data_IF_113664185503
#
_entry.id   IF_113664185503
#
_cell.length_a   1.000
_cell.length_b   1.000
_cell.length_c   1.000
_cell.angle_alpha   90.00
_cell.angle_beta   90.00
_cell.angle_gamma   90.00
#
_symmetry.space_group_name_H-M   'P 1'
#
loop_
_entity.id
_entity.type
_entity.pdbx_description
1 polymer ?
#
# COMPACT_ATOMS: atom_id res chain seq x y z
N UNK A 1 15.69 -1.04 25.38
CA UNK A 1 15.48 -1.23 23.97
C UNK A 1 14.25 -0.92 24.15
N UNK A 2 13.88 0.26 23.03
CA UNK A 2 12.45 1.07 22.69
C UNK A 2 11.32 -0.43 22.24
N UNK A 3 11.06 -1.25 23.19
CA UNK A 3 9.99 -2.39 22.33
C UNK A 3 9.43 -1.72 21.18
N UNK A 4 9.42 -3.14 19.90
CA UNK A 4 8.92 -2.14 18.47
C UNK A 4 6.96 -2.35 18.92
N UNK A 5 6.50 -1.35 18.57
CA UNK A 5 4.69 -2.04 18.92
C UNK A 5 4.91 -2.77 18.22
N UNK A 6 4.04 -3.96 18.84
CA UNK A 6 3.66 -5.33 17.76
C UNK A 6 2.76 -4.32 16.73
N UNK A 7 2.00 -3.66 16.87
CA UNK A 7 0.94 -3.12 16.04
C UNK A 7 1.99 -2.58 14.77
N UNK A 8 2.84 -1.80 14.95
CA UNK A 8 3.88 -1.48 13.77
C UNK A 8 4.75 -2.73 12.89
N UNK A 9 4.76 -3.78 13.45
CA UNK A 9 5.54 -5.24 13.71
C UNK A 9 4.73 -6.16 12.25
N UNK A 10 3.20 -5.44 12.79
CA UNK A 10 2.11 -6.61 11.94
C UNK A 10 1.57 -5.40 11.28
N UNK A 11 1.60 -4.08 11.06
CA UNK A 11 1.05 -3.64 9.69
C UNK A 11 2.15 -3.70 8.66
N UNK A 12 3.51 -3.54 9.06
CA UNK A 12 4.50 -3.74 8.26
C UNK A 12 4.35 -5.32 7.50
N UNK A 13 3.99 -6.36 8.02
CA UNK A 13 3.76 -7.84 7.52
C UNK A 13 2.93 -7.92 6.92
N UNK A 14 1.60 -7.66 6.91
CA UNK A 14 0.32 -7.02 6.33
C UNK A 14 0.24 -6.33 5.03
N UNK A 15 1.10 -5.46 4.84
CA UNK A 15 1.39 -4.50 3.70
C UNK A 15 2.13 -4.98 2.95
N UNK A 16 2.84 -6.34 2.96
CA UNK A 16 3.59 -7.22 2.42
C UNK A 16 2.79 -8.26 1.54
N UNK A 17 1.81 -8.43 2.45
CA UNK A 17 0.52 -9.60 2.34
C UNK A 17 -0.22 -8.80 1.12
N UNK A 18 -0.95 -7.88 1.61
CA UNK A 18 -1.20 -6.95 0.25
C UNK A 18 -1.02 -6.80 -0.59
N UNK A 19 0.02 -6.36 -0.42
CA UNK A 19 0.87 -5.98 -1.85
C UNK A 19 0.76 -7.80 -2.76
N UNK A 20 1.34 -8.64 -1.90
CA UNK A 20 1.63 -9.59 -2.91
C UNK A 20 -0.06 -10.29 -3.30
N UNK A 21 -1.20 -9.77 -2.53
CA UNK A 21 -2.93 -10.47 -3.06
C UNK A 21 -3.00 -9.69 -4.17
N UNK A 22 -2.68 -8.10 -4.06
CA UNK A 22 -2.81 -6.78 -5.15
C UNK A 22 -2.49 -7.49 -6.49
N UNK A 23 -0.44 -7.62 -6.28
CA UNK A 23 0.15 -8.41 -7.37
C UNK A 23 -0.66 -9.69 -8.21
N UNK A 24 -0.99 -10.35 -6.98
CA UNK A 24 -1.06 -11.32 -7.53
C UNK A 24 -2.69 -11.33 -8.61
N UNK A 25 -3.72 -10.99 -8.18
CA UNK A 25 -5.11 -10.40 -8.73
C UNK A 25 -5.15 -9.54 -9.99
N UNK A 26 -4.04 -8.49 -10.22
CA UNK A 26 -3.67 -7.76 -11.22
C UNK A 26 -2.74 -8.61 -12.32
N UNK A 27 -2.13 -9.18 -12.30
CA UNK A 27 -1.01 -10.00 -12.49
C UNK A 27 -1.77 -11.21 -13.31
N UNK A 28 -2.50 -11.92 -12.65
CA UNK A 28 -3.56 -13.12 -13.05
C UNK A 28 -4.69 -12.73 -14.25
N UNK A 29 -4.74 -11.29 -13.60
CA UNK A 29 -6.07 -10.48 -14.75
C UNK A 29 -5.06 -9.92 -15.93
N UNK A 30 -4.13 -9.91 -15.94
CA UNK A 30 -2.77 -9.27 -17.12
C UNK A 30 -2.84 -10.54 -17.70
N UNK A 31 -2.57 -11.64 -17.47
CA UNK A 31 -2.40 -13.34 -17.83
C UNK A 31 -4.02 -13.43 -18.80
N UNK A 32 -4.95 -13.00 -18.15
CA UNK A 32 -6.25 -13.65 -19.04
C UNK A 32 -7.43 -14.11 -18.33
N UNK A 33 -7.02 -14.18 -16.88
CA UNK A 33 -8.04 -14.77 -15.91
C UNK A 33 -9.01 -13.69 -15.50
N UNK A 34 -9.97 -14.32 -14.99
CA UNK A 34 -11.09 -13.25 -14.57
C UNK A 34 -10.98 -12.73 -13.35
N UNK A 35 -11.35 -11.96 -13.45
CA UNK A 35 -11.01 -10.61 -11.82
C UNK A 35 -11.21 -11.56 -10.87
N UNK A 36 -10.12 -11.80 -9.99
CA UNK A 36 -10.72 -12.32 -8.93
C UNK A 36 -11.15 -10.64 -7.67
N UNK A 37 -12.32 -10.15 -8.24
CA UNK A 37 -12.99 -9.39 -7.56
C UNK A 37 -13.01 -9.21 -6.10
N UNK A 38 -13.85 -10.45 -5.44
CA UNK A 38 -13.83 -10.32 -4.14
C UNK A 38 -12.53 -10.59 -3.31
N UNK A 39 -11.85 -11.03 -3.95
CA UNK A 39 -10.26 -11.07 -2.83
C UNK A 39 -9.84 -9.38 -2.88
N UNK A 40 -9.91 -9.00 -4.32
CA UNK A 40 -9.87 -7.50 -4.35
C UNK A 40 -10.60 -6.54 -3.60
N UNK A 41 -11.60 -6.48 -3.49
CA UNK A 41 -12.45 -6.03 -2.29
C UNK A 41 -12.03 -6.52 -1.11
N UNK A 42 -11.57 -7.28 -0.77
CA UNK A 42 -11.52 -7.86 1.00
C UNK A 42 -9.83 -7.20 1.25
N UNK A 43 -9.31 -6.96 0.35
CA UNK A 43 -8.21 -6.40 0.34
C UNK A 43 -7.77 -4.97 0.29
N UNK A 44 -8.78 -4.55 -0.29
CA UNK A 44 -9.21 -2.78 -0.29
C UNK A 44 -9.48 -2.66 1.15
N UNK A 45 -10.90 -3.34 1.77
CA UNK A 45 -11.17 -2.84 2.74
C UNK A 45 -10.38 -3.32 4.18
N UNK A 46 -9.28 -4.30 4.08
CA UNK A 46 -8.34 -4.78 5.01
C UNK A 46 -7.27 -3.14 4.74
N UNK A 47 -6.90 -2.75 3.71
CA UNK A 47 -5.98 -1.53 3.44
C UNK A 47 -6.74 -0.37 4.00
N UNK A 48 -7.80 -0.01 3.93
CA UNK A 48 -8.45 1.14 4.67
C UNK A 48 -8.48 0.84 5.55
N UNK A 49 -9.49 -0.35 6.37
CA UNK A 49 -9.92 -0.10 7.82
C UNK A 49 -8.10 -0.42 8.86
N UNK A 50 -7.65 -1.22 8.02
CA UNK A 50 -6.08 -1.52 9.32
C UNK A 50 -5.01 -1.01 8.91
N UNK A 51 -4.29 -0.69 7.52
CA UNK A 51 -3.17 0.08 7.43
C UNK A 51 -3.32 1.50 8.06
N UNK A 52 -4.31 2.21 6.44
CA UNK A 52 -4.65 3.63 6.68
C UNK A 52 -5.46 4.28 8.10
N UNK A 53 -6.38 3.18 8.81
CA UNK A 53 -7.05 3.48 10.02
C UNK A 53 -5.62 3.29 11.42
N UNK A 54 -4.72 2.74 10.70
CA UNK A 54 -3.77 2.74 11.99
C UNK A 54 -2.53 3.77 12.13
N UNK A 55 -2.61 4.47 10.67
CA UNK A 55 -1.42 5.33 10.20
C UNK A 55 -2.74 6.86 11.02
N UNK A 56 -3.99 6.82 10.86
CA UNK A 56 -4.81 7.59 11.18
C UNK A 56 -4.49 8.00 12.61
N UNK A 57 -5.08 6.66 13.32
CA UNK A 57 -4.70 6.58 15.24
C UNK A 57 -3.42 7.32 15.43
N UNK A 58 -2.24 6.38 14.54
CA UNK A 58 -0.71 6.52 15.39
C UNK A 58 -0.63 8.24 14.70
N UNK A 59 -0.87 8.90 13.73
CA UNK A 59 -0.83 10.47 13.89
C UNK A 59 -1.39 10.79 14.54
N UNK A 60 -2.97 10.88 15.35
CA UNK A 60 -3.42 11.48 16.22
C UNK A 60 -2.94 10.99 17.67
N UNK A 61 -2.50 10.32 18.00
CA UNK A 61 -1.66 9.99 19.38
C UNK A 61 -0.37 10.02 19.50
N UNK A 62 0.71 10.17 18.75
CA UNK A 62 2.00 10.25 18.50
C UNK A 62 1.93 11.56 18.45
N UNK A 63 1.45 12.86 17.84
CA UNK A 63 1.88 14.17 17.92
C UNK A 63 2.82 14.92 18.87
N UNK A 64 2.97 14.33 19.71
CA UNK A 64 3.25 15.13 20.82
C UNK A 64 4.69 14.33 21.48
N UNK A 65 5.06 13.28 20.91
CA UNK A 65 6.28 12.44 21.56
C UNK A 65 7.38 12.88 20.64
N UNK A 66 8.02 13.60 21.64
CA UNK A 66 9.45 14.31 20.50
C UNK A 66 10.46 13.44 20.02
N UNK A 67 10.03 13.40 18.88
CA UNK A 67 10.93 12.75 17.77
C UNK A 67 12.57 13.43 18.22
N UNK A 68 13.40 12.11 18.48
CA UNK A 68 14.74 12.24 18.36
C UNK A 68 14.99 12.81 16.70
N UNK A 69 15.45 14.31 16.40
CA UNK A 69 15.53 15.28 15.45
C UNK A 69 15.67 14.63 14.16
N UNK A 70 15.22 13.85 13.52
CA UNK A 70 15.12 13.48 11.97
C UNK A 70 15.35 14.51 11.02
N UNK A 71 16.15 14.48 10.44
CA UNK A 71 16.46 15.54 9.67
C UNK A 71 15.48 15.79 8.82
N UNK A 72 15.21 17.10 8.20
CA UNK A 72 14.44 17.66 7.57
C UNK A 72 14.00 16.74 6.10
N UNK A 73 15.38 16.12 6.34
CA UNK A 73 15.07 15.41 3.98
C UNK A 73 14.18 14.24 4.76
N UNK A 74 14.31 13.37 6.05
CA UNK A 74 13.96 12.04 5.99
C UNK A 74 12.41 12.52 6.73
N UNK A 75 12.08 13.58 7.25
CA UNK A 75 10.75 14.19 7.35
C UNK A 75 9.87 14.18 6.03
N UNK A 76 10.94 14.99 5.08
CA UNK A 76 9.75 15.58 3.49
C UNK A 76 10.19 13.96 3.03
N UNK A 77 10.78 12.69 2.77
CA UNK A 77 10.44 11.61 2.78
C UNK A 77 9.48 11.24 2.76
N UNK A 78 9.59 10.54 4.42
CA UNK A 78 7.95 10.43 5.05
C UNK A 78 7.44 10.78 4.69
N UNK A 79 6.79 11.63 4.12
CA UNK A 79 5.59 12.82 4.07
C UNK A 79 5.11 12.76 2.86
N UNK A 80 6.23 12.74 1.71
CA UNK A 80 6.28 12.16 0.31
C UNK A 80 5.84 11.11 0.27
N UNK A 81 5.98 9.42 0.95
CA UNK A 81 5.76 8.47 0.69
C UNK A 81 4.63 8.59 1.69
N UNK A 82 3.87 9.02 2.33
CA UNK A 82 2.99 8.72 2.87
C UNK A 82 1.99 9.74 1.91
N UNK A 83 2.07 10.80 1.27
CA UNK A 83 0.99 11.21 0.25
C UNK A 83 1.23 10.44 -0.93
N UNK A 84 2.11 9.73 -1.49
CA UNK A 84 2.34 8.72 -2.58
C UNK A 84 1.57 7.27 -2.34
N UNK A 85 1.48 6.58 -1.32
CA UNK A 85 0.63 5.52 -1.06
C UNK A 85 -0.50 5.95 -0.92
N UNK A 86 -0.94 7.01 -0.42
CA UNK A 86 -2.54 7.31 -0.28
C UNK A 86 -2.99 7.24 -1.63
N UNK A 87 -2.31 8.35 -2.94
CA UNK A 87 -2.21 8.38 -4.00
C UNK A 87 -2.88 7.27 -4.84
N UNK A 88 -1.78 6.25 -4.69
CA UNK A 88 -1.87 4.73 -4.84
C UNK A 88 -3.06 4.08 -4.48
N UNK A 89 -3.44 4.06 -3.55
CA UNK A 89 -4.52 3.70 -2.81
C UNK A 89 -5.92 4.35 -3.61
N UNK A 90 -5.88 5.35 -3.90
CA UNK A 90 -6.92 5.88 -5.06
C UNK A 90 -7.22 5.30 -5.88
N UNK A 91 -5.77 5.41 -6.82
CA UNK A 91 -5.77 4.58 -7.94
C UNK A 91 -6.00 3.33 -8.03
N UNK A 92 -5.42 2.51 -7.00
CA UNK A 92 -5.70 1.22 -7.07
C UNK A 92 -7.34 0.99 -7.01
N UNK A 93 -8.14 1.87 -5.94
CA UNK A 93 -9.91 1.64 -6.15
C UNK A 93 -10.46 2.23 -7.53
N UNK A 94 -9.13 3.44 -8.18
CA UNK A 94 -10.54 3.24 -9.22
C UNK A 94 -9.82 2.59 -10.39
N UNK A 95 -8.78 1.78 -10.27
CA UNK A 95 -8.83 0.82 -11.64
C UNK A 95 -9.54 -0.97 -11.43
N UNK A 96 -9.76 -0.96 -9.57
CA UNK A 96 -10.62 -1.86 -9.58
C UNK A 96 -12.10 -2.03 -9.83
N UNK A 97 -12.60 -0.45 -9.52
CA UNK A 97 -13.84 -0.39 -10.46
C UNK A 97 -13.90 -0.39 -11.80
N UNK A 98 -13.21 -0.07 -12.46
CA UNK A 98 -12.73 -0.18 -13.41
C UNK A 98 -12.63 -1.62 -14.18
N UNK A 99 -12.43 -2.05 -13.44
CA UNK A 99 -11.57 -3.71 -13.84
C UNK A 99 -13.32 -4.25 -13.28
N UNK A 100 -13.58 -4.36 -12.06
CA UNK A 100 -14.90 -4.90 -11.92
C UNK A 100 -16.11 -4.64 -13.22
N UNK A 101 -16.18 -3.13 -13.76
CA UNK A 101 -17.09 -2.80 -15.08
C UNK A 101 -16.85 -3.56 -15.95
N UNK A 102 -15.52 -4.05 -16.21
CA UNK A 102 -15.45 -4.35 -17.48
C UNK A 102 -14.89 -5.88 -17.55
N UNK A 103 -15.86 -6.50 -15.98
CA UNK A 103 -15.10 -8.71 -15.73
C UNK A 103 -17.17 -8.26 -15.91
N UNK A 104 -18.07 -7.48 -15.66
CA UNK A 104 -19.57 -7.57 -16.19
C UNK A 104 -19.67 -7.65 -17.51
N UNK A 105 -18.34 -7.42 -18.69
CA UNK A 105 -18.59 -7.20 -19.81
C UNK A 105 -17.42 -8.27 -20.20
N UNK A 106 -17.52 -9.29 -19.52
CA UNK A 106 -16.37 -10.33 -20.00
C UNK A 106 -15.17 -10.12 -20.55
N UNK A 107 -14.51 -9.04 -20.02
CA UNK A 107 -12.67 -8.54 -20.81
C UNK A 107 -12.29 -8.57 -19.80
N UNK A 108 -10.95 -8.31 -19.40
CA UNK A 108 -10.14 -8.42 -18.73
C UNK A 108 -9.17 -7.32 -18.94
N UNK A 109 -9.62 -6.10 -17.90
CA UNK A 109 -9.12 -4.71 -17.71
C UNK A 109 -7.43 -4.89 -18.21
N UNK A 110 -6.93 -5.35 -16.83
CA UNK A 110 -5.17 -5.25 -16.74
C UNK A 110 -5.03 -6.03 -18.06
N UNK A 111 -5.04 -6.91 -18.58
CA UNK A 111 -5.02 -7.60 -20.13
C UNK A 111 -4.89 -6.40 -21.03
N UNK A 112 -6.39 -5.80 -21.14
CA UNK A 112 -6.18 -4.46 -22.28
C UNK A 112 -5.53 -3.15 -22.35
N UNK A 113 -5.00 -3.14 -20.93
CA UNK A 113 -4.49 -1.54 -20.26
C UNK A 113 -3.24 -2.05 -19.50
N UNK A 114 -2.48 -3.12 -20.17
CA UNK A 114 -1.30 -2.96 -19.74
C UNK A 114 0.04 -2.52 -19.48
N UNK A 115 0.12 -1.24 -19.97
CA UNK A 115 1.07 -0.02 -20.08
C UNK A 115 0.37 0.50 -18.69
N UNK A 116 -0.56 1.17 -18.09
CA UNK A 116 -1.13 1.37 -17.18
C UNK A 116 -1.16 0.63 -15.45
N UNK A 117 -1.24 -1.02 -16.55
CA UNK A 117 -0.87 -1.98 -15.23
C UNK A 117 0.35 -2.26 -15.06
N UNK A 118 1.15 -1.82 -15.56
CA UNK A 118 2.58 -2.24 -15.19
C UNK A 118 2.92 -0.81 -14.45
N UNK A 119 2.61 0.68 -14.83
CA UNK A 119 2.96 1.77 -14.63
C UNK A 119 2.87 1.97 -13.26
N UNK A 120 1.62 1.30 -12.94
CA UNK A 120 0.45 0.78 -11.56
C UNK A 120 1.72 0.20 -10.38
N UNK A 121 2.04 -1.06 -11.01
CA UNK A 121 3.00 -2.16 -10.60
C UNK A 121 3.98 -1.16 -9.99
N UNK A 122 5.09 -0.92 -10.80
CA UNK A 122 5.90 -0.13 -10.67
C UNK A 122 5.93 0.75 -9.07
N UNK A 123 5.12 1.76 -9.79
CA UNK A 123 4.76 2.76 -8.63
C UNK A 123 4.25 2.19 -7.01
N UNK A 124 3.23 1.14 -7.26
CA UNK A 124 2.79 0.58 -5.77
C UNK A 124 4.08 0.28 -5.06
N UNK A 125 5.16 -0.65 -5.78
CA UNK A 125 6.28 -1.07 -5.46
C UNK A 125 7.04 -0.54 -5.12
N UNK A 126 7.57 0.84 -5.62
CA UNK A 126 8.39 1.93 -4.95
C UNK A 126 7.49 2.49 -3.43
N UNK A 127 6.53 2.55 -3.90
CA UNK A 127 5.61 2.93 -2.29
C UNK A 127 5.96 2.26 -1.13
N UNK A 128 5.36 0.67 -1.27
CA UNK A 128 5.51 -0.27 -0.30
C UNK A 128 7.27 -0.17 -0.19
N UNK A 129 7.63 -0.37 -0.86
CA UNK A 129 9.57 -0.81 -0.77
C UNK A 129 9.96 0.78 0.31
N UNK A 130 9.74 1.60 0.16
CA UNK A 130 9.90 2.88 0.92
C UNK A 130 9.19 3.13 1.94
N UNK A 131 7.91 2.55 2.57
CA UNK A 131 7.16 2.34 3.89
C UNK A 131 7.98 1.34 4.37
N UNK A 132 8.57 0.34 3.72
CA UNK A 132 8.96 -0.92 4.81
C UNK A 132 10.93 -0.24 5.35
N UNK A 133 11.43 0.51 4.23
CA UNK A 133 12.94 1.07 4.45
C UNK A 133 12.42 1.76 5.68
N UNK A 134 11.01 2.97 5.79
CA UNK A 134 11.03 3.94 7.08
C UNK A 134 11.07 3.02 8.03
N UNK A 135 10.13 2.21 7.76
CA UNK A 135 10.00 1.32 9.35
C UNK A 135 11.18 0.75 9.82
N UNK A 136 12.30 -0.15 8.65
CA UNK A 136 13.63 -0.36 8.97
C UNK A 136 14.33 0.62 9.75
N UNK A 137 14.53 1.71 9.30
CA UNK A 137 14.94 2.91 9.72
C UNK A 137 14.98 3.39 10.96
N UNK A 138 13.51 3.48 11.46
CA UNK A 138 12.71 3.37 12.52
C UNK A 138 13.18 2.51 13.87
N UNK A 139 13.13 1.50 13.34
CA UNK A 139 12.99 0.17 14.87
C UNK A 139 14.23 -0.80 14.58
N UNK A 140 14.38 -0.63 13.48
CA UNK A 140 15.88 -1.76 13.17
C UNK A 140 17.43 -1.06 13.20
N UNK A 141 17.68 0.25 12.96
CA UNK A 141 18.81 1.24 12.35
C UNK A 141 18.66 1.88 13.52
N UNK A 142 17.89 2.35 14.56
CA UNK A 142 18.18 3.47 15.40
C UNK A 142 18.24 4.57 15.00
N UNK A 143 17.54 5.27 14.14
CA UNK A 143 17.78 6.45 13.43
C UNK A 143 16.46 7.06 13.27
#
# INVERSE_FOLDING_TARGET
MNAIPVFSIFSAASELVVTALVLYVIISNMRGQVLRWKLLLAVLLFEVLVNVGYMIYRASHMAGETSEALSPLLRGLAGFHGALSLIMLLVLIQLSFLAYWQMQRGRQYFQEHRVISVLFIVVWLVSVLSGELFFALRYLAHY
#
